data_IF_990475477189
#
_entry.id   IF_990475477189
#
_cell.length_a   1.000
_cell.length_b   1.000
_cell.length_c   1.000
_cell.angle_alpha   90.00
_cell.angle_beta   90.00
_cell.angle_gamma   90.00
#
_symmetry.space_group_name_H-M   'P 1'
#
loop_
_entity.id
_entity.type
_entity.pdbx_description
1 polymer ?
#
# COMPACT_ATOMS: atom_id res chain seq x y z
N UNK A 1 -18.09 16.05 -31.96
CA UNK A 1 -17.75 14.55 -31.81
C UNK A 1 -16.48 14.44 -31.82
N UNK A 2 -15.95 13.98 -30.74
CA UNK A 2 -14.50 13.33 -30.88
C UNK A 2 -14.69 11.76 -30.73
N UNK A 3 -13.56 11.14 -31.55
CA UNK A 3 -13.58 9.75 -31.90
C UNK A 3 -12.52 9.78 -31.19
N UNK A 4 -12.01 8.11 -30.75
CA UNK A 4 -10.93 7.41 -30.32
C UNK A 4 -11.02 5.97 -30.57
N UNK A 5 -9.41 5.99 -31.08
CA UNK A 5 -9.65 4.13 -31.86
C UNK A 5 -8.34 3.87 -31.35
N UNK A 6 -9.34 2.93 -30.40
CA UNK A 6 -7.79 1.69 -29.60
C UNK A 6 -7.19 0.43 -30.71
N UNK A 7 -6.30 0.25 -31.21
CA UNK A 7 -5.81 -0.31 -31.80
C UNK A 7 -5.33 -1.68 -30.89
N UNK A 8 -4.36 -1.17 -30.09
CA UNK A 8 -3.86 -2.29 -29.29
C UNK A 8 -4.32 -3.09 -27.97
N UNK A 9 -5.72 -3.28 -28.47
CA UNK A 9 -6.81 -4.00 -27.11
C UNK A 9 -6.47 -5.37 -27.11
N UNK A 10 -5.82 -6.13 -26.06
CA UNK A 10 -5.96 -7.49 -25.82
C UNK A 10 -7.41 -7.43 -25.87
N UNK A 11 -7.79 -8.94 -26.37
CA UNK A 11 -8.37 -9.89 -26.59
C UNK A 11 -9.84 -10.35 -25.67
N UNK A 12 -8.78 -10.45 -24.50
CA UNK A 12 -9.52 -10.99 -23.47
C UNK A 12 -10.70 -9.43 -22.70
N UNK A 13 -9.96 -8.37 -23.18
CA UNK A 13 -10.36 -7.17 -22.49
C UNK A 13 -11.91 -6.78 -22.77
N UNK A 14 -11.89 -7.13 -24.33
CA UNK A 14 -13.32 -6.88 -25.35
C UNK A 14 -14.24 -7.73 -24.41
N UNK A 15 -13.90 -9.07 -24.36
CA UNK A 15 -15.26 -9.75 -23.75
C UNK A 15 -15.58 -9.37 -22.32
N UNK A 16 -14.74 -9.16 -21.27
CA UNK A 16 -15.00 -8.51 -20.49
C UNK A 16 -15.41 -7.12 -20.12
N UNK A 17 -15.36 -6.03 -21.27
CA UNK A 17 -15.64 -5.23 -21.05
C UNK A 17 -17.60 -5.17 -21.91
N UNK A 18 -17.56 -6.32 -22.80
CA UNK A 18 -19.02 -6.77 -23.27
C UNK A 18 -19.78 -7.54 -22.12
N UNK A 19 -19.10 -8.19 -21.25
CA UNK A 19 -19.58 -8.79 -20.03
C UNK A 19 -20.08 -7.43 -18.81
N UNK A 20 -19.19 -6.53 -19.11
CA UNK A 20 -19.12 -5.82 -17.93
C UNK A 20 -20.92 -4.39 -18.43
N UNK A 21 -20.68 -4.08 -19.75
CA UNK A 21 -21.93 -3.67 -20.53
C UNK A 21 -23.06 -4.22 -20.29
N UNK A 22 -23.19 -5.43 -20.38
CA UNK A 22 -24.37 -6.42 -20.22
C UNK A 22 -24.99 -6.19 -19.08
N UNK A 23 -24.19 -6.51 -18.13
CA UNK A 23 -23.94 -6.60 -16.46
C UNK A 23 -24.65 -5.18 -15.95
N UNK A 24 -24.17 -4.11 -16.58
CA UNK A 24 -24.63 -2.33 -16.15
C UNK A 24 -25.80 -2.50 -16.82
N UNK A 25 -26.47 -2.62 -18.36
CA UNK A 25 -27.56 -3.04 -19.02
C UNK A 25 -26.99 -1.51 -19.75
N UNK A 26 -25.68 -0.90 -20.27
CA UNK A 26 -25.36 -0.30 -20.51
C UNK A 26 -25.00 -0.51 -22.30
N UNK A 27 -24.89 0.45 -23.11
CA UNK A 27 -23.75 -0.25 -24.19
C UNK A 27 -22.51 -0.20 -24.03
N UNK A 28 -21.73 -0.44 -24.97
CA UNK A 28 -19.60 -0.83 -24.79
C UNK A 28 -19.47 0.57 -24.73
N UNK A 29 -19.91 1.58 -25.28
CA UNK A 29 -19.05 2.68 -25.69
C UNK A 29 -19.08 3.62 -24.38
N UNK A 30 -21.11 3.59 -23.87
CA UNK A 30 -21.50 4.20 -22.50
C UNK A 30 -20.50 3.71 -21.33
N UNK A 31 -20.48 2.06 -21.65
CA UNK A 31 -19.72 1.56 -20.42
C UNK A 31 -18.23 1.96 -20.27
N UNK A 32 -17.90 2.53 -21.79
CA UNK A 32 -16.14 3.04 -21.70
C UNK A 32 -16.01 3.97 -21.01
N UNK A 33 -17.35 4.89 -21.65
CA UNK A 33 -17.30 6.31 -21.02
C UNK A 33 -16.96 6.86 -19.65
N UNK A 34 -18.10 6.18 -18.72
CA UNK A 34 -17.80 6.07 -17.40
C UNK A 34 -16.96 4.90 -16.72
N UNK A 35 -16.55 4.43 -17.29
CA UNK A 35 -15.03 4.34 -16.98
C UNK A 35 -13.97 4.63 -16.87
N UNK A 36 -13.80 5.50 -17.73
CA UNK A 36 -13.18 6.75 -18.26
C UNK A 36 -12.85 7.88 -17.06
N UNK A 37 -14.33 8.22 -16.55
CA UNK A 37 -15.10 8.89 -15.55
C UNK A 37 -14.47 8.87 -14.73
N UNK A 38 -15.07 7.69 -14.34
CA UNK A 38 -14.27 6.77 -13.06
C UNK A 38 -13.06 6.75 -12.73
N UNK A 39 -12.34 6.40 -13.82
CA UNK A 39 -10.81 6.34 -13.92
C UNK A 39 -10.24 7.73 -13.50
N UNK A 40 -10.50 8.64 -13.93
CA UNK A 40 -10.04 10.11 -13.92
C UNK A 40 -10.78 10.76 -12.70
N UNK A 41 -11.96 10.37 -11.51
CA UNK A 41 -12.34 10.62 -10.12
C UNK A 41 -11.25 9.67 -9.58
N UNK A 42 -10.83 8.43 -9.67
CA UNK A 42 -9.67 7.81 -9.03
C UNK A 42 -8.68 7.67 -8.72
N UNK A 43 -8.06 8.93 -10.23
CA UNK A 43 -6.63 9.49 -9.81
C UNK A 43 -6.39 10.06 -8.63
N UNK A 44 -7.27 10.42 -7.65
CA UNK A 44 -6.59 10.71 -6.29
C UNK A 44 -6.90 10.35 -4.88
N UNK A 45 -5.86 8.84 -4.67
CA UNK A 45 -5.58 8.59 -3.78
C UNK A 45 -5.01 7.09 -4.08
N UNK A 46 -3.52 7.60 -4.89
CA UNK A 46 -2.12 6.19 -4.30
C UNK A 46 -2.15 6.68 -2.81
N UNK A 47 -3.14 6.02 -2.13
CA UNK A 47 -2.84 5.78 -0.52
C UNK A 47 -1.64 4.50 -0.77
N UNK A 48 -0.79 4.89 0.02
CA UNK A 48 0.46 4.08 0.23
C UNK A 48 -0.32 2.56 1.07
N UNK A 49 -0.37 1.80 0.68
CA UNK A 49 -1.22 0.54 0.77
C UNK A 49 -0.42 -0.01 2.64
N UNK A 50 -0.16 0.77 2.75
CA UNK A 50 0.44 0.58 4.39
C UNK A 50 0.79 1.72 5.28
N UNK A 51 -0.13 2.23 6.02
CA UNK A 51 -0.45 3.20 7.14
C UNK A 51 0.54 2.97 8.50
N UNK A 52 1.15 1.38 7.89
CA UNK A 52 1.74 1.28 9.34
C UNK A 52 2.88 -0.15 9.10
N UNK A 53 3.29 -0.33 10.42
CA UNK A 53 3.99 -2.13 10.13
C UNK A 53 3.31 -3.09 9.81
N UNK A 54 4.16 -3.96 9.32
CA UNK A 54 3.48 -5.33 8.82
C UNK A 54 2.86 -6.32 9.91
N UNK A 55 2.18 -6.86 10.24
CA UNK A 55 1.59 -7.80 11.24
C UNK A 55 2.67 -8.91 11.55
N UNK A 56 3.46 -8.77 12.94
CA UNK A 56 4.78 -9.55 12.91
C UNK A 56 5.85 -8.73 12.66
N UNK A 57 6.47 -7.97 12.41
CA UNK A 57 7.46 -6.94 12.11
C UNK A 57 8.39 -6.80 12.91
N UNK A 58 7.88 -7.07 14.42
CA UNK A 58 8.57 -6.80 15.36
C UNK A 58 8.69 -8.26 16.30
N UNK A 59 8.75 -9.50 15.64
CA UNK A 59 8.62 -10.54 16.05
C UNK A 59 9.98 -11.48 15.91
N UNK A 60 10.42 -11.19 14.93
CA UNK A 60 11.82 -11.54 14.52
C UNK A 60 13.05 -10.32 14.66
N UNK A 61 14.26 -10.36 14.84
CA UNK A 61 14.85 -9.29 15.24
C UNK A 61 16.15 -9.85 14.84
N UNK A 62 16.46 -9.53 13.42
CA UNK A 62 17.89 -10.36 13.35
C UNK A 62 18.81 -9.65 13.88
N UNK A 63 19.54 -10.19 14.49
CA UNK A 63 20.82 -9.95 15.21
C UNK A 63 20.78 -9.59 16.82
N UNK A 64 19.51 -9.93 16.96
CA UNK A 64 19.07 -9.58 18.59
C UNK A 64 19.69 -10.57 19.58
N UNK A 65 20.21 -10.77 20.63
CA UNK A 65 20.92 -11.21 21.43
C UNK A 65 20.09 -12.71 22.23
N UNK A 66 20.40 -13.84 21.64
CA UNK A 66 20.10 -14.95 21.77
C UNK A 66 20.75 -15.79 23.19
N UNK A 67 21.51 -15.57 23.86
CA UNK A 67 22.23 -15.57 24.91
C UNK A 67 21.43 -15.80 25.84
N UNK A 68 21.94 -15.89 27.55
CA UNK A 68 21.11 -15.71 28.89
C UNK A 68 20.08 -14.24 28.44
N UNK A 69 19.42 -14.06 29.75
CA UNK A 69 18.27 -13.11 29.65
C UNK A 69 19.07 -11.97 29.70
N UNK A 70 18.56 -11.04 29.70
CA UNK A 70 19.52 -9.32 29.70
C UNK A 70 18.55 -9.03 31.21
N UNK A 71 19.73 -8.98 32.14
CA UNK A 71 19.61 -8.79 33.32
C UNK A 71 19.82 -7.52 33.88
N UNK A 72 19.09 -6.75 34.23
CA UNK A 72 19.94 -5.43 34.75
C UNK A 72 19.78 -5.35 36.36
N UNK A 73 20.96 -5.57 36.43
CA UNK A 73 22.11 -5.23 37.30
C UNK A 73 21.00 -3.82 38.31
N UNK A 74 21.56 -4.05 39.97
CA UNK A 74 21.19 -2.95 40.67
C UNK A 74 22.08 -1.55 40.61
N UNK A 75 21.42 -0.70 39.98
CA UNK A 75 22.39 0.81 40.05
C UNK A 75 23.36 1.11 41.09
N UNK A 76 24.49 1.47 40.45
CA UNK A 76 25.93 1.81 41.88
C UNK A 76 24.76 2.89 42.55
N UNK A 77 25.54 3.02 43.54
CA UNK A 77 25.44 4.46 44.13
C UNK A 77 25.86 5.76 43.61
N UNK A 78 25.32 6.36 43.62
CA UNK A 78 25.48 7.91 42.87
C UNK A 78 27.38 8.08 43.55
N UNK A 79 28.01 8.82 42.29
CA UNK A 79 29.07 9.21 42.48
C UNK A 79 29.50 10.89 42.03
N UNK A 80 30.15 10.82 42.76
CA UNK A 80 30.28 12.27 43.42
C UNK A 80 32.06 12.59 42.44
N UNK A 81 31.98 13.72 41.90
CA UNK A 81 33.04 13.89 40.73
C UNK A 81 33.72 15.16 42.10
N UNK A 82 35.29 14.57 41.60
CA UNK A 82 36.16 15.86 42.49
C UNK A 82 35.71 17.16 42.14
N UNK A 83 36.14 18.20 43.35
CA UNK A 83 36.02 19.61 42.80
C UNK A 83 36.88 20.46 42.09
N UNK A 84 36.43 21.36 41.02
CA UNK A 84 37.62 21.73 39.90
C UNK A 84 38.28 22.41 41.12
N UNK A 85 39.99 22.54 40.89
CA UNK A 85 40.86 23.22 41.27
C UNK A 85 40.97 24.79 40.70
#
# INVERSE_FOLDING_TARGET
>A
MTQIILEKLKPYLIDKLKSLAAKNNRSLEEEITEILEQALETEVEIKPKYEGWQPGFFEEVIGGWSGEPLVREPQPEYQEREPLL
#
